data_IF_665730603184
#
_entry.id   IF_665730603184
#
_cell.length_a   1.000
_cell.length_b   1.000
_cell.length_c   1.000
_cell.angle_alpha   90.00
_cell.angle_beta   90.00
_cell.angle_gamma   90.00
#
_symmetry.space_group_name_H-M   'P 1'
#
loop_
_entity.id
_entity.type
_entity.pdbx_description
1 polymer ?
#
# COMPACT_ATOMS: atom_id res chain seq x y z
N UNK A 1 -4.52 -24.81 27.56
CA UNK A 1 -5.61 -24.32 26.16
C UNK A 1 -3.94 -23.57 24.78
N UNK A 2 -4.15 -24.26 23.54
CA UNK A 2 -3.63 -23.59 22.60
C UNK A 2 -4.23 -21.76 22.93
N UNK A 3 -2.92 -20.74 22.94
CA UNK A 3 -3.72 -19.72 22.68
C UNK A 3 -4.29 -19.43 21.34
N UNK A 4 -5.27 -18.84 20.90
CA UNK A 4 -5.99 -18.76 19.64
C UNK A 4 -5.03 -17.67 19.08
N UNK A 5 -4.27 -18.15 17.91
CA UNK A 5 -3.98 -16.74 17.04
C UNK A 5 -4.96 -15.34 17.04
N UNK A 6 -4.88 -14.40 17.62
CA UNK A 6 -5.59 -13.44 17.98
C UNK A 6 -5.18 -12.57 16.29
N UNK A 7 -6.33 -12.78 15.78
CA UNK A 7 -6.40 -11.60 14.55
C UNK A 7 -7.50 -11.02 14.67
N UNK A 8 -6.70 -9.43 14.33
CA UNK A 8 -7.85 -8.05 14.44
C UNK A 8 -8.96 -8.50 13.08
N UNK A 9 -9.83 -7.07 13.52
CA UNK A 9 -10.68 -6.90 12.06
C UNK A 9 -9.87 -6.98 10.93
N UNK A 10 -10.32 -7.34 9.69
CA UNK A 10 -10.06 -7.36 8.57
C UNK A 10 -10.26 -5.93 8.03
N UNK A 11 -11.30 -4.81 8.83
CA UNK A 11 -11.24 -3.26 8.41
C UNK A 11 -9.73 -2.33 9.65
N UNK A 12 -9.61 -3.15 10.85
CA UNK A 12 -8.38 -2.88 11.22
C UNK A 12 -7.25 -2.91 11.17
N UNK A 13 -7.27 -4.36 10.07
CA UNK A 13 -5.59 -4.62 9.06
C UNK A 13 -5.94 -3.28 8.12
N UNK A 14 -7.01 -3.58 7.43
CA UNK A 14 -7.07 -2.70 6.42
C UNK A 14 -6.74 -0.93 6.78
N UNK A 15 -7.46 -0.37 7.97
CA UNK A 15 -6.57 1.04 7.91
C UNK A 15 -5.26 1.24 8.01
N UNK A 16 -4.58 -0.47 9.14
CA UNK A 16 -2.87 -0.17 9.00
C UNK A 16 -2.03 -0.15 7.59
N UNK A 17 -2.82 -1.15 6.65
CA UNK A 17 -1.70 -1.39 6.22
C UNK A 17 -1.85 -0.63 4.89
N UNK A 18 -2.87 0.07 4.63
CA UNK A 18 -3.34 1.17 3.23
C UNK A 18 -2.89 2.38 3.78
N UNK A 19 -1.49 2.67 3.79
CA UNK A 19 -1.03 3.81 4.13
C UNK A 19 -1.55 5.14 2.80
N UNK A 20 -2.37 6.17 3.07
CA UNK A 20 -2.21 7.44 2.22
C UNK A 20 -0.92 8.00 2.10
N UNK A 21 -0.55 8.39 0.51
CA UNK A 21 0.81 9.10 0.40
C UNK A 21 0.41 10.29 0.63
N UNK A 22 1.26 11.25 1.32
CA UNK A 22 1.24 12.49 1.70
C UNK A 22 1.59 13.62 -0.05
N UNK A 23 0.87 14.96 0.19
CA UNK A 23 0.87 15.47 -0.77
C UNK A 23 2.21 15.95 -1.32
N UNK A 24 2.91 16.37 -0.41
CA UNK A 24 3.85 17.35 -0.13
C UNK A 24 5.05 16.43 0.60
N UNK A 25 5.79 15.26 0.57
CA UNK A 25 6.28 14.20 1.41
C UNK A 25 7.66 14.69 1.42
N UNK A 26 7.92 15.86 0.84
CA UNK A 26 9.37 16.72 1.24
C UNK A 26 9.08 17.89 2.03
N UNK A 27 8.16 18.51 2.20
CA UNK A 27 7.62 19.17 3.43
C UNK A 27 6.75 20.50 1.96
N UNK A 28 6.71 21.39 2.77
CA UNK A 28 5.57 22.59 2.41
C UNK A 28 6.41 23.27 1.14
N UNK A 29 6.03 23.60 0.15
CA UNK A 29 6.26 24.37 -0.90
C UNK A 29 6.71 25.83 -0.64
N UNK A 30 8.20 25.71 -0.91
CA UNK A 30 9.24 27.05 -0.35
C UNK A 30 9.75 26.60 1.04
N UNK A 31 9.25 25.64 1.51
CA UNK A 31 10.38 25.49 3.04
C UNK A 31 12.00 24.86 2.34
N UNK A 32 12.90 25.45 3.50
CA UNK A 32 14.08 25.43 3.38
C UNK A 32 14.22 23.73 4.35
N UNK A 33 13.46 23.48 4.60
CA UNK A 33 13.65 21.95 5.63
C UNK A 33 13.82 20.65 4.53
N UNK A 34 14.47 19.95 4.63
CA UNK A 34 14.78 18.69 3.95
C UNK A 34 15.13 18.66 2.76
N UNK A 35 15.40 20.04 1.99
CA UNK A 35 15.96 20.61 0.78
C UNK A 35 16.61 19.42 -0.27
N UNK A 36 18.02 18.94 0.49
CA UNK A 36 18.67 18.19 0.17
C UNK A 36 18.85 16.42 0.29
N UNK A 37 17.49 16.09 1.02
CA UNK A 37 17.50 14.75 1.65
C UNK A 37 16.55 14.28 0.95
N UNK A 38 16.75 13.03 0.75
CA UNK A 38 15.74 11.89 -0.03
C UNK A 38 14.49 11.69 0.51
N UNK A 39 13.55 12.06 -0.15
CA UNK A 39 12.27 11.85 -0.15
C UNK A 39 11.43 10.30 0.93
N UNK A 40 11.59 9.82 1.78
CA UNK A 40 11.30 9.11 2.58
C UNK A 40 9.69 8.76 2.44
N UNK A 41 9.35 8.00 1.78
CA UNK A 41 7.85 7.72 1.57
C UNK A 41 6.87 6.86 2.86
N UNK A 42 7.84 7.04 4.44
CA UNK A 42 7.49 7.01 5.41
C UNK A 42 8.49 7.64 6.81
N UNK A 43 7.75 7.97 7.75
CA UNK A 43 8.94 8.12 8.76
C UNK A 43 9.34 6.87 9.52
N UNK A 44 8.52 5.80 9.81
CA UNK A 44 8.63 4.70 10.54
C UNK A 44 8.89 3.86 9.03
N UNK A 45 9.64 2.45 9.66
CA UNK A 45 10.04 1.33 8.91
C UNK A 45 8.57 0.51 8.44
N UNK A 46 8.64 0.03 7.35
CA UNK A 46 7.55 -0.73 6.90
C UNK A 46 7.31 -2.30 7.62
N UNK A 47 5.91 -2.13 8.08
CA UNK A 47 5.36 -3.46 8.52
C UNK A 47 4.69 -4.35 7.66
N UNK A 48 4.78 -5.69 7.98
CA UNK A 48 3.86 -6.49 7.05
C UNK A 48 3.23 -6.52 6.59
N UNK A 49 2.37 -6.02 5.60
CA UNK A 49 1.01 -5.93 4.54
C UNK A 49 0.97 -4.87 4.10
N UNK A 50 2.16 -4.02 5.04
CA UNK A 50 1.58 -1.96 4.47
C UNK A 50 1.96 -1.66 2.99
N UNK A 51 1.29 -0.98 2.32
CA UNK A 51 1.11 -0.65 1.00
C UNK A 51 0.78 0.84 0.49
N UNK A 52 1.20 1.48 -0.43
CA UNK A 52 1.00 2.39 -0.29
C UNK A 52 -0.45 2.78 -1.17
N UNK A 53 -1.53 3.36 -0.97
CA UNK A 53 -2.76 3.20 -1.78
C UNK A 53 -2.55 4.50 -2.83
N UNK A 54 -3.07 3.76 -3.78
CA UNK A 54 -3.21 4.43 -5.43
C UNK A 54 -4.52 4.22 -5.70
N UNK A 55 -4.83 5.56 -6.54
CA UNK A 55 -5.80 5.84 -7.07
C UNK A 55 -6.30 4.58 -8.03
N UNK A 56 -5.61 3.82 -8.94
CA UNK A 56 -5.60 3.41 -10.21
C UNK A 56 -5.85 1.57 -10.36
N UNK A 57 -5.67 1.33 -8.66
CA UNK A 57 -5.66 -0.12 -8.46
C UNK A 57 -7.53 -0.33 -8.10
N UNK A 58 -7.61 -1.97 -8.06
CA UNK A 58 -8.98 -2.49 -8.13
C UNK A 58 -9.93 -1.68 -6.51
N UNK A 59 -11.38 -1.20 -6.72
CA UNK A 59 -11.12 -0.73 -5.22
C UNK A 59 -11.82 -2.13 -4.25
N UNK A 60 -11.97 -3.38 -4.64
CA UNK A 60 -11.87 -4.93 -4.36
C UNK A 60 -10.85 -5.10 -4.77
N UNK A 61 -9.56 -5.27 -3.86
CA UNK A 61 -8.25 -6.19 -4.98
C UNK A 61 -8.87 -7.42 -4.07
N UNK A 62 -9.15 -7.76 -3.46
CA UNK A 62 -9.77 -9.60 -2.94
C UNK A 62 -10.66 -10.25 -3.69
N UNK A 63 -11.59 -9.53 -4.70
CA UNK A 63 -12.43 -10.18 -5.91
C UNK A 63 -11.56 -10.13 -7.31
N UNK A 64 -10.70 -9.01 -7.70
CA UNK A 64 -9.70 -8.84 -8.29
C UNK A 64 -8.84 -10.00 -8.36
N UNK A 65 -7.93 -10.73 -7.39
CA UNK A 65 -6.92 -11.16 -7.18
C UNK A 65 -6.45 -12.48 -8.31
N UNK A 66 -7.22 -13.62 -8.64
CA UNK A 66 -7.25 -14.49 -9.89
C UNK A 66 -8.25 -13.71 -10.77
N UNK A 67 -8.59 -12.66 -10.94
CA UNK A 67 -9.02 -12.17 -12.37
C UNK A 67 -8.67 -11.41 -13.13
N UNK A 68 -8.23 -12.35 -14.30
CA UNK A 68 -7.48 -11.42 -15.54
C UNK A 68 -8.14 -10.60 -15.64
N UNK A 69 -7.37 -9.34 -16.37
CA UNK A 69 -8.14 -8.98 -17.33
C UNK A 69 -7.98 -9.04 -18.70
N UNK A 70 -9.65 -9.18 -19.12
CA UNK A 70 -9.79 -9.47 -20.60
C UNK A 70 -9.44 -8.34 -21.61
N UNK A 71 -8.28 -7.43 -21.21
CA UNK A 71 -7.86 -6.53 -22.88
C UNK A 71 -6.13 -6.78 -22.95
N UNK A 72 -5.92 -6.12 -24.03
CA UNK A 72 -4.68 -6.55 -25.10
C UNK A 72 -3.88 -5.68 -24.11
N UNK A 73 -2.68 -6.69 -23.72
CA UNK A 73 -1.28 -5.88 -23.01
C UNK A 73 -1.68 -5.99 -21.43
N UNK A 74 -2.87 -6.54 -20.68
CA UNK A 74 -2.99 -6.92 -19.34
C UNK A 74 -1.76 -7.06 -18.84
N UNK A 75 -1.67 -6.72 -17.88
CA UNK A 75 -0.42 -7.27 -17.08
C UNK A 75 -0.94 -8.85 -16.18
N UNK A 76 0.63 -9.70 -16.43
CA UNK A 76 -0.38 -11.27 -16.21
C UNK A 76 -0.48 -11.28 -14.65
N UNK A 77 -1.54 -12.55 -13.95
CA UNK A 77 -1.81 -12.60 -13.11
C UNK A 77 -0.91 -13.69 -12.45
N UNK A 78 0.34 -13.30 -11.77
CA UNK A 78 1.33 -14.18 -10.86
C UNK A 78 2.33 -13.98 -12.23
N UNK A 79 3.67 -13.87 -11.59
CA UNK A 79 4.69 -14.62 -12.28
C UNK A 79 4.43 -16.14 -12.62
N UNK A 80 4.56 -16.35 -13.73
CA UNK A 80 5.43 -17.70 -13.93
C UNK A 80 7.14 -17.72 -13.54
N UNK A 81 6.89 -18.59 -12.49
CA UNK A 81 8.18 -18.85 -11.65
C UNK A 81 8.15 -20.71 -12.53
#
# INVERSE_FOLDING_TARGET
MPKKDYQELSTVQKQHDALIPEEFPEGSYGSDIRENDLVSGKSTDWEEGQQRTSAFTYADKEQHKKLQRRAPGAHPLGKED
#
